data_IF_407936140787
#
_entry.id   IF_407936140787
#
_cell.length_a   1.000
_cell.length_b   1.000
_cell.length_c   1.000
_cell.angle_alpha   90.00
_cell.angle_beta   90.00
_cell.angle_gamma   90.00
#
_symmetry.space_group_name_H-M   'P 1'
#
loop_
_entity.id
_entity.type
_entity.pdbx_description
1 polymer ?
#
# COMPACT_ATOMS: atom_id res chain seq x y z
N UNK A 1 14.92 -17.88 3.97
CA UNK A 1 14.92 -15.92 3.55
C UNK A 1 14.11 -15.14 4.42
N UNK A 2 14.51 -13.97 4.59
CA UNK A 2 13.52 -13.06 5.91
C UNK A 2 12.28 -13.03 5.15
N UNK A 3 10.99 -13.09 5.66
CA UNK A 3 9.91 -13.20 5.90
C UNK A 3 9.72 -11.28 6.16
N UNK A 4 8.86 -10.74 5.46
CA UNK A 4 8.53 -9.62 5.34
C UNK A 4 7.10 -9.09 5.20
N UNK A 5 6.20 -8.02 5.65
CA UNK A 5 5.08 -7.14 5.41
C UNK A 5 5.26 -5.81 5.69
N UNK A 6 5.38 -5.22 4.73
CA UNK A 6 5.04 -3.55 4.90
C UNK A 6 3.82 -2.93 4.62
N UNK A 7 2.96 -3.86 4.63
CA UNK A 7 1.20 -3.36 4.30
C UNK A 7 0.41 -3.90 5.32
N UNK A 8 0.26 -3.52 6.28
CA UNK A 8 -0.95 -4.50 7.37
C UNK A 8 -2.31 -3.45 8.00
N UNK A 9 -3.34 -4.05 8.41
CA UNK A 9 -4.37 -2.80 8.56
C UNK A 9 -4.72 -4.02 9.81
N UNK A 10 -5.83 -2.51 10.77
CA UNK A 10 -6.02 -3.28 12.29
C UNK A 10 -7.18 -3.17 12.80
N UNK A 11 -7.88 -3.39 13.75
CA UNK A 11 -8.96 -2.50 14.53
C UNK A 11 -9.00 -1.35 14.92
N UNK A 12 -7.85 -0.54 14.64
CA UNK A 12 -8.47 0.69 14.19
C UNK A 12 -9.46 1.35 13.66
N UNK A 13 -9.50 0.77 12.26
CA UNK A 13 -10.77 1.00 11.45
C UNK A 13 -11.93 0.66 11.83
N UNK A 14 -13.34 0.87 11.22
CA UNK A 14 -14.22 -0.41 11.03
C UNK A 14 -13.98 -1.56 10.18
N UNK A 15 -13.26 -1.60 9.38
CA UNK A 15 -13.17 -2.41 8.39
C UNK A 15 -12.01 -3.46 8.46
N UNK A 16 -11.45 -3.56 9.79
CA UNK A 16 -9.97 -3.81 10.11
C UNK A 16 -10.34 -4.84 11.08
N UNK A 17 -9.90 -5.89 11.16
CA UNK A 17 -10.21 -7.01 12.40
C UNK A 17 -9.21 -7.54 13.20
N UNK A 18 -7.87 -6.96 12.71
CA UNK A 18 -6.87 -7.17 13.58
C UNK A 18 -6.48 -6.76 14.63
N UNK A 19 -6.35 -6.89 16.13
CA UNK A 19 -5.94 -6.25 17.17
C UNK A 19 -4.43 -5.93 16.95
N UNK A 20 -3.86 -4.79 16.79
CA UNK A 20 -2.46 -4.57 16.62
C UNK A 20 -1.26 -5.80 17.48
N UNK A 21 -1.66 -6.10 18.70
CA UNK A 21 -1.29 -6.98 19.56
C UNK A 21 -0.81 -8.04 19.07
N UNK A 22 -1.81 -9.17 18.52
CA UNK A 22 -2.33 -10.10 18.09
C UNK A 22 -1.55 -10.71 16.35
N UNK A 23 -1.49 -8.91 15.64
CA UNK A 23 -1.25 -9.50 14.45
C UNK A 23 0.31 -9.41 14.13
N UNK A 24 0.87 -8.45 15.55
CA UNK A 24 2.69 -8.40 15.78
C UNK A 24 3.08 -9.75 16.31
N UNK A 25 1.75 -10.35 17.24
CA UNK A 25 2.52 -11.26 17.89
C UNK A 25 2.20 -12.67 16.84
N UNK A 26 1.92 -12.79 15.84
CA UNK A 26 1.34 -14.08 14.92
C UNK A 26 2.47 -13.60 13.64
N UNK A 27 2.72 -12.46 13.61
CA UNK A 27 3.70 -12.36 12.78
C UNK A 27 5.59 -12.66 13.26
N UNK A 28 5.80 -12.67 14.85
CA UNK A 28 6.16 -13.01 15.27
C UNK A 28 6.75 -14.34 15.45
N UNK A 29 5.51 -15.17 15.81
CA UNK A 29 5.05 -16.60 15.59
C UNK A 29 5.60 -17.59 14.16
N UNK A 30 5.22 -16.76 12.91
CA UNK A 30 5.30 -16.99 12.02
C UNK A 30 6.78 -16.56 11.15
N UNK A 31 7.50 -16.11 12.06
CA UNK A 31 8.70 -15.63 11.80
C UNK A 31 9.38 -14.28 10.67
N UNK A 32 8.25 -13.68 10.65
CA UNK A 32 8.39 -12.37 9.90
C UNK A 32 9.37 -11.56 10.82
N UNK A 33 10.65 -11.09 10.10
CA UNK A 33 11.16 -10.02 10.76
C UNK A 33 11.24 -8.71 10.65
N UNK A 34 10.31 -8.27 9.47
CA UNK A 34 9.75 -7.03 9.52
C UNK A 34 8.22 -6.94 9.36
N UNK A 35 7.65 -6.10 9.90
CA UNK A 35 6.50 -6.10 9.70
C UNK A 35 6.29 -4.33 9.74
N UNK A 36 5.40 -3.66 9.34
CA UNK A 36 4.69 -2.36 9.67
C UNK A 36 3.45 -2.71 9.50
N UNK A 37 2.62 -1.51 10.27
CA UNK A 37 1.40 -1.28 10.49
C UNK A 37 1.09 -0.01 10.51
N UNK A 38 0.33 -0.30 9.03
CA UNK A 38 -0.30 0.66 8.43
C UNK A 38 -1.23 0.91 8.06
N UNK A 39 -1.89 1.37 9.30
CA UNK A 39 -3.29 1.88 9.29
C UNK A 39 -4.43 3.13 8.20
N UNK A 40 -5.06 3.15 7.73
CA UNK A 40 -5.04 3.88 6.84
C UNK A 40 -5.01 5.63 7.86
N UNK A 41 -4.31 6.52 7.31
CA UNK A 41 -4.28 7.91 7.93
C UNK A 41 -5.66 8.36 7.96
N UNK A 42 -6.36 9.28 8.99
CA UNK A 42 -7.46 9.87 8.86
C UNK A 42 -8.00 10.83 7.95
N UNK A 43 -9.20 10.72 7.01
CA UNK A 43 -9.83 10.93 5.87
C UNK A 43 -10.65 12.64 6.84
N UNK A 44 -11.12 13.50 6.20
CA UNK A 44 -12.34 14.33 6.58
C UNK A 44 -13.74 13.50 6.40
N UNK A 45 -14.73 14.12 7.12
CA UNK A 45 -15.81 13.06 7.45
C UNK A 45 -16.96 13.67 5.85
N UNK A 46 -16.09 14.74 5.24
CA UNK A 46 -16.68 14.74 3.64
C UNK A 46 -16.06 13.69 2.63
N UNK A 47 -15.14 12.85 3.03
CA UNK A 47 -14.08 11.64 2.08
C UNK A 47 -14.88 10.86 2.68
N UNK A 48 -14.63 10.35 3.95
CA UNK A 48 -14.99 8.70 4.80
C UNK A 48 -16.59 9.09 5.28
N UNK A 49 -17.37 10.00 4.07
CA UNK A 49 -19.03 9.95 4.53
C UNK A 49 -19.64 8.42 5.36
N UNK A 50 -19.50 7.36 5.06
CA UNK A 50 -19.81 6.01 5.95
C UNK A 50 -18.68 5.95 7.54
N UNK A 51 -18.03 6.98 7.60
CA UNK A 51 -16.91 6.48 8.80
C UNK A 51 -16.45 4.70 8.65
N UNK A 52 -16.08 4.35 7.82
CA UNK A 52 -16.03 3.01 7.20
C UNK A 52 -14.16 2.74 7.21
N UNK A 53 -13.63 4.12 6.58
CA UNK A 53 -12.36 3.43 5.70
C UNK A 53 -10.83 4.05 6.86
N UNK A 54 -11.24 5.42 7.28
CA UNK A 54 -10.09 6.00 8.33
C UNK A 54 -10.06 5.48 9.21
N UNK A 55 -8.82 5.57 10.27
CA UNK A 55 -8.86 5.79 11.75
C UNK A 55 -9.34 6.74 11.88
N UNK A 56 -10.03 7.64 13.16
CA UNK A 56 -10.08 8.71 13.75
C UNK A 56 -8.92 9.50 14.52
N UNK A 57 -8.85 10.63 14.13
CA UNK A 57 -6.98 11.49 14.13
C UNK A 57 -7.30 11.29 15.60
N UNK A 58 -8.17 11.59 16.89
CA UNK A 58 -7.89 11.43 18.24
C UNK A 58 -7.33 10.33 18.29
N UNK A 59 -7.44 8.90 17.71
CA UNK A 59 -6.83 7.67 17.96
C UNK A 59 -5.59 7.42 17.98
N UNK A 60 -4.78 8.92 17.12
CA UNK A 60 -3.36 8.51 16.68
C UNK A 60 -2.66 8.10 17.96
N UNK A 61 -3.13 9.01 18.74
CA UNK A 61 -1.83 8.55 20.48
C UNK A 61 -2.38 7.23 20.83
N UNK A 62 -3.75 6.95 20.61
CA UNK A 62 -3.17 5.23 21.21
C UNK A 62 -2.82 4.69 19.94
N UNK A 63 -3.26 4.37 19.03
CA UNK A 63 -2.17 4.03 17.44
C UNK A 63 -0.95 3.57 17.70
N UNK A 64 0.05 4.85 18.28
CA UNK A 64 1.48 5.17 18.18
C UNK A 64 1.77 4.26 19.50
N UNK A 65 1.26 4.37 20.40
CA UNK A 65 1.74 3.88 21.98
C UNK A 65 1.25 2.58 22.04
N UNK A 66 0.14 1.61 21.16
CA UNK A 66 0.01 0.42 20.76
C UNK A 66 1.49 -0.54 20.20
N UNK A 67 1.73 0.42 19.21
CA UNK A 67 2.85 -0.16 18.39
C UNK A 67 4.12 -0.11 18.73
N UNK A 68 4.68 0.70 19.12
CA UNK A 68 5.75 0.86 20.74
C UNK A 68 5.92 0.04 21.42
N UNK A 69 4.72 -0.12 22.00
CA UNK A 69 4.52 -1.47 23.04
C UNK A 69 4.88 -2.28 22.39
N UNK A 70 4.45 -3.26 21.00
CA UNK A 70 4.82 -3.98 20.51
C UNK A 70 6.36 -4.30 20.31
N UNK A 71 6.65 -3.07 19.82
CA UNK A 71 8.38 -3.26 19.12
C UNK A 71 9.19 -2.99 20.26
N UNK A 72 8.89 -2.57 21.48
CA UNK A 72 9.80 -3.09 22.81
C UNK A 72 9.04 -4.40 23.49
N UNK A 73 8.23 -5.01 23.01
CA UNK A 73 8.21 -6.29 23.41
C UNK A 73 8.77 -7.56 22.39
N UNK A 74 8.90 -6.98 21.38
CA UNK A 74 9.70 -8.13 20.32
C UNK A 74 10.59 -7.62 19.56
N UNK A 75 12.05 -7.42 20.76
CA UNK A 75 13.04 -6.31 19.65
C UNK A 75 14.18 -7.27 19.03
N UNK A 76 13.66 -8.39 18.62
CA UNK A 76 14.06 -9.45 17.80
C UNK A 76 13.83 -9.22 16.14
N UNK A 77 12.70 -8.40 15.87
CA UNK A 77 12.31 -8.24 15.25
C UNK A 77 11.84 -6.55 14.64
N UNK A 78 12.10 -6.48 13.71
CA UNK A 78 11.49 -4.91 13.03
C UNK A 78 10.41 -4.15 13.04
N UNK A 79 9.26 -3.61 14.13
CA UNK A 79 7.82 -3.49 13.96
C UNK A 79 7.95 -1.93 13.33
N UNK A 80 7.23 -1.51 12.86
CA UNK A 80 7.31 -0.13 11.96
C UNK A 80 5.73 0.42 12.47
N UNK A 81 6.26 1.61 12.75
CA UNK A 81 4.96 3.09 12.88
C UNK A 81 4.55 3.19 11.46
N UNK A 82 3.95 2.88 10.76
CA UNK A 82 3.25 3.53 9.64
C UNK A 82 1.97 3.79 9.29
N UNK A 83 1.72 4.53 8.32
CA UNK A 83 0.39 4.57 7.48
C UNK A 83 0.09 4.35 6.23
N UNK A 84 -1.41 4.24 5.68
CA UNK A 84 -1.40 4.34 4.03
C UNK A 84 -2.37 5.60 4.18
N UNK A 85 -1.80 6.68 3.25
CA UNK A 85 -2.46 7.68 3.16
C UNK A 85 -3.03 8.28 1.60
N UNK A 86 -4.15 8.33 1.63
CA UNK A 86 -4.78 8.51 0.91
C UNK A 86 -4.32 10.16 -0.36
N UNK A 87 -4.25 9.23 -1.82
CA UNK A 87 -3.96 10.75 -2.46
C UNK A 87 -5.30 10.85 -2.80
N UNK A 88 -5.40 12.20 -2.57
CA UNK A 88 -7.04 13.00 -3.29
C UNK A 88 -6.59 14.31 -3.77
N UNK A 89 -5.74 14.08 -4.50
CA UNK A 89 -5.00 15.49 -5.05
C UNK A 89 -4.34 16.67 -4.36
N UNK A 90 -3.49 17.53 -5.33
CA UNK A 90 -3.01 19.05 -4.86
C UNK A 90 -4.18 19.52 -3.89
N UNK A 91 -5.27 19.74 -3.51
CA UNK A 91 -6.19 20.87 -2.79
C UNK A 91 -5.56 21.50 -1.64
N UNK A 92 -6.15 22.41 -1.30
CA UNK A 92 -5.43 23.66 -0.18
C UNK A 92 -5.96 22.68 1.21
N UNK A 93 -7.17 21.95 1.34
CA UNK A 93 -7.55 21.31 2.33
C UNK A 93 -6.59 19.85 2.88
N UNK A 94 -5.43 19.60 2.12
CA UNK A 94 -4.15 18.89 2.85
C UNK A 94 -3.65 19.31 2.78
N UNK A 95 -3.08 20.65 3.34
CA UNK A 95 -1.58 21.07 4.26
C UNK A 95 -1.52 19.94 5.17
N UNK A 96 -1.39 19.19 5.42
CA UNK A 96 -0.55 18.51 7.00
C UNK A 96 0.11 19.69 7.35
N UNK A 97 0.02 19.37 8.58
CA UNK A 97 1.35 20.06 9.51
C UNK A 97 2.57 19.48 9.14
N UNK A 98 3.93 20.46 9.19
CA UNK A 98 5.19 19.79 8.91
C UNK A 98 5.28 18.73 9.55
N UNK A 99 5.29 18.65 10.61
CA UNK A 99 5.31 17.82 11.94
C UNK A 99 4.41 16.16 12.02
N UNK A 100 3.42 16.49 11.20
CA UNK A 100 2.12 15.34 10.88
C UNK A 100 2.85 13.94 10.86
N UNK A 101 3.64 13.54 10.03
CA UNK A 101 4.63 12.79 9.49
C UNK A 101 5.73 11.77 10.04
N UNK A 102 6.31 13.04 11.01
CA UNK A 102 7.93 13.11 11.66
C UNK A 102 7.30 11.48 12.58
N UNK A 103 6.24 11.26 13.59
CA UNK A 103 6.49 9.66 14.30
C UNK A 103 6.63 8.33 13.24
N UNK A 104 6.08 8.36 11.37
CA UNK A 104 6.23 7.51 10.86
C UNK A 104 7.32 6.71 10.27
N UNK A 105 7.65 6.01 10.61
CA UNK A 105 8.96 5.04 9.62
C UNK A 105 8.44 4.93 8.09
N UNK A 106 7.35 4.35 7.89
CA UNK A 106 6.76 4.52 6.66
C UNK A 106 5.42 5.06 5.75
N UNK A 107 5.42 5.57 5.38
CA UNK A 107 3.91 6.30 4.70
C UNK A 107 4.18 5.42 3.28
N UNK A 108 2.81 4.66 3.68
CA UNK A 108 2.10 4.20 2.25
C UNK A 108 1.41 4.89 1.39
N UNK A 109 1.52 5.35 -0.14
CA UNK A 109 0.55 6.14 -0.92
C UNK A 109 0.03 5.66 -1.45
N UNK A 110 -1.83 5.83 -1.76
CA UNK A 110 -2.64 4.83 -1.50
C UNK A 110 -3.60 6.00 -2.75
N UNK A 111 -3.78 5.64 -4.09
CA UNK A 111 -4.83 5.85 -4.93
C UNK A 111 -6.32 4.80 -4.97
N UNK A 112 -6.93 5.09 -4.09
CA UNK A 112 -8.33 4.40 -3.75
C UNK A 112 -9.54 5.76 -3.82
N UNK A 113 -9.05 7.17 -4.39
CA UNK A 113 -10.12 7.96 -5.16
C UNK A 113 -10.08 8.55 -6.27
N UNK A 114 -10.84 8.69 -7.49
CA UNK A 114 -10.83 9.37 -8.67
C UNK A 114 -11.53 10.13 -8.87
N UNK A 115 -11.29 11.80 -8.76
CA UNK A 115 -12.16 12.55 -8.47
C UNK A 115 -12.91 12.52 -7.27
N UNK A 116 -12.47 12.40 -6.24
CA UNK A 116 -13.56 11.68 -5.20
C UNK A 116 -14.40 10.63 -4.77
N UNK A 117 -14.65 10.28 -5.77
CA UNK A 117 -15.00 8.66 -6.25
C UNK A 117 -14.69 7.29 -5.27
N UNK A 118 -14.70 6.57 -4.42
CA UNK A 118 -13.97 5.54 -4.45
C UNK A 118 -14.28 4.59 -5.44
N UNK A 119 -13.34 4.34 -6.05
CA UNK A 119 -13.59 3.51 -7.51
C UNK A 119 -13.32 1.79 -7.31
N UNK A 120 -12.20 1.95 -5.84
CA UNK A 120 -12.88 0.38 -5.79
C UNK A 120 -13.17 -0.14 -4.65
N UNK A 121 -14.52 0.83 -3.89
CA UNK A 121 -15.58 0.85 -3.15
C UNK A 121 -16.49 -0.39 -3.90
N UNK A 122 -16.77 -1.78 -3.50
CA UNK A 122 -18.06 -3.01 -3.58
C UNK A 122 -19.56 -2.11 -4.31
N UNK A 123 -19.56 -1.18 -3.37
CA UNK A 123 -20.85 -0.24 -3.46
C UNK A 123 -20.58 0.28 -4.63
N UNK A 124 -19.89 0.65 -5.19
CA UNK A 124 -19.73 2.37 -6.03
C UNK A 124 -19.42 1.27 -7.43
N UNK A 125 -19.74 -0.06 -7.59
CA UNK A 125 -19.15 -1.12 -8.61
C UNK A 125 -20.33 -0.20 -9.87
N UNK A 126 -21.40 0.00 -9.65
CA UNK A 126 -22.55 0.38 -10.73
C UNK A 126 -21.93 1.94 -11.38
N UNK A 127 -21.71 2.44 -10.80
CA UNK A 127 -20.25 3.59 -11.72
C UNK A 127 -19.16 3.37 -12.67
N UNK A 128 -18.88 2.14 -12.33
CA UNK A 128 -17.79 1.66 -13.76
C UNK A 128 -18.30 1.10 -14.85
N UNK A 129 -20.17 0.70 -14.54
CA UNK A 129 -20.95 0.31 -15.81
C UNK A 129 -21.13 1.21 -16.74
N UNK A 130 -21.19 2.68 -15.73
CA UNK A 130 -21.58 4.11 -16.68
C UNK A 130 -20.59 5.28 -17.40
N UNK A 131 -19.70 4.63 -16.93
CA UNK A 131 -18.41 5.53 -17.53
C UNK A 131 -17.44 4.73 -18.37
N UNK A 132 -17.10 3.19 -18.07
CA UNK A 132 -16.38 2.28 -18.28
C UNK A 132 -15.03 1.84 -18.36
N UNK A 133 -14.42 0.67 -18.38
CA UNK A 133 -13.49 0.31 -17.69
C UNK A 133 -12.39 1.18 -18.54
N UNK A 134 -12.04 1.48 -19.49
CA UNK A 134 -10.84 2.29 -20.17
C UNK A 134 -10.87 3.48 -19.95
N UNK A 135 -12.16 4.28 -19.28
CA UNK A 135 -12.01 5.69 -19.05
C UNK A 135 -11.54 5.99 -17.38
N UNK A 136 -11.50 5.15 -16.38
CA UNK A 136 -11.04 4.31 -15.53
C UNK A 136 -9.99 4.14 -15.19
N UNK A 137 -9.46 3.16 -16.17
CA UNK A 137 -7.94 3.02 -15.76
C UNK A 137 -7.00 4.01 -16.61
N UNK A 138 -7.44 4.37 -17.74
CA UNK A 138 -6.45 5.85 -18.13
C UNK A 138 -6.53 6.92 -17.04
N UNK A 139 -7.87 7.18 -16.34
CA UNK A 139 -8.02 8.22 -14.83
C UNK A 139 -6.87 7.68 -14.17
N UNK A 140 -7.14 6.79 -13.61
CA UNK A 140 -5.94 5.49 -12.60
C UNK A 140 -4.81 6.03 -12.83
N UNK A 141 -4.25 5.79 -13.93
CA UNK A 141 -3.23 6.49 -14.10
C UNK A 141 -2.47 7.63 -14.07
N UNK A 142 -3.29 8.42 -14.83
CA UNK A 142 -3.10 9.63 -14.51
C UNK A 142 -2.88 10.45 -13.11
N UNK A 143 -4.05 9.84 -12.09
CA UNK A 143 -3.70 10.36 -10.62
C UNK A 143 -3.18 9.05 -10.13
N UNK A 144 -2.75 7.70 -10.18
CA UNK A 144 -1.71 7.33 -9.72
C UNK A 144 -0.27 8.48 -9.87
N UNK A 145 0.60 8.63 -11.83
CA UNK A 145 1.20 9.43 -12.05
C UNK A 145 1.34 10.98 -10.95
N UNK A 146 0.45 11.68 -10.45
CA UNK A 146 0.39 12.84 -10.10
C UNK A 146 0.39 12.47 -8.62
N UNK A 147 -0.06 11.35 -8.14
CA UNK A 147 0.17 10.92 -6.74
C UNK A 147 1.85 10.83 -6.25
N UNK A 148 2.48 9.82 -7.53
CA UNK A 148 4.06 9.38 -6.97
C UNK A 148 4.81 10.52 -7.28
N UNK A 149 4.34 11.26 -8.19
CA UNK A 149 5.28 12.85 -8.51
C UNK A 149 4.97 14.41 -7.09
N UNK A 150 4.16 14.01 -6.42
CA UNK A 150 3.74 15.06 -5.78
C UNK A 150 4.56 15.32 -4.57
N UNK A 151 4.37 16.27 -3.96
CA UNK A 151 4.98 16.63 -2.87
C UNK A 151 4.53 15.70 -1.27
N UNK A 152 3.98 15.33 -1.24
CA UNK A 152 3.19 14.04 -0.37
C UNK A 152 4.35 13.15 0.15
N UNK A 153 4.33 12.83 1.16
CA UNK A 153 5.17 12.28 2.15
C UNK A 153 5.40 11.05 1.78
N UNK A 154 4.63 9.99 0.76
CA UNK A 154 4.74 8.98 0.44
C UNK A 154 6.20 8.07 0.59
N UNK A 155 6.80 7.29 1.44
CA UNK A 155 7.84 6.82 0.90
C UNK A 155 7.37 5.07 -0.26
N UNK A 156 6.50 4.79 -0.13
CA UNK A 156 6.14 3.71 -0.99
C UNK A 156 4.90 3.49 -1.53
N UNK A 157 4.73 4.01 -2.80
CA UNK A 157 3.56 3.28 -3.83
C UNK A 157 2.51 2.26 -3.58
N UNK A 158 1.92 2.39 -2.59
CA UNK A 158 0.71 0.71 -2.24
C UNK A 158 0.03 0.27 -3.39
N UNK A 159 -0.03 -1.03 -3.69
CA UNK A 159 -0.85 -1.83 -4.53
C UNK A 159 -1.37 -1.19 -6.28
N UNK A 160 0.04 -0.78 -6.79
CA UNK A 160 -0.02 -0.17 -7.81
C UNK A 160 -0.93 -1.07 -9.02
N UNK A 161 -1.69 -0.53 -9.72
CA UNK A 161 -3.12 -1.26 -10.46
C UNK A 161 -3.73 -1.49 -10.25
N UNK A 162 -4.84 -1.04 -8.68
CA UNK A 162 -5.51 -1.38 -8.16
C UNK A 162 -6.68 -1.10 -8.80
N UNK A 163 -6.47 -0.65 -9.96
CA UNK A 163 -7.64 -0.55 -11.00
C UNK A 163 -8.36 -1.84 -11.86
N UNK A 164 -7.72 -2.88 -11.48
CA UNK A 164 -8.12 -4.04 -11.87
C UNK A 164 -8.38 -5.18 -10.99
N UNK A 165 -8.52 -4.32 -9.42
CA UNK A 165 -9.21 -5.37 -8.25
C UNK A 165 -10.69 -6.11 -8.62
N UNK A 166 -11.62 -5.49 -9.45
CA UNK A 166 -12.83 -5.83 -9.74
C UNK A 166 -12.73 -6.95 -11.05
N UNK A 167 -11.71 -7.53 -11.17
CA UNK A 167 -11.39 -7.94 -12.65
C UNK A 167 -11.72 -7.43 -13.89
N UNK A 168 -12.23 -6.30 -13.62
CA UNK A 168 -12.29 -5.37 -14.74
C UNK A 168 -10.98 -5.04 -15.99
N UNK A 169 -10.65 -5.25 -16.87
CA UNK A 169 -9.58 -5.13 -17.87
C UNK A 169 -9.67 -4.06 -18.63
N UNK A 170 -8.51 -3.41 -19.38
CA UNK A 170 -9.03 -2.26 -20.26
C UNK A 170 -8.99 -2.92 -21.82
N UNK A 171 -9.72 -2.32 -22.74
CA UNK A 171 -10.14 -2.78 -23.83
C UNK A 171 -8.91 -2.83 -25.21
N UNK A 172 -8.07 -1.61 -23.95
CA UNK A 172 -6.62 -1.69 -25.15
C UNK A 172 -5.26 -1.86 -24.54
N UNK A 173 -4.11 -1.72 -25.34
CA UNK A 173 -3.07 -2.32 -24.34
C UNK A 173 -2.27 -1.27 -22.84
N UNK A 174 -1.77 -1.55 -22.46
CA UNK A 174 -1.73 -1.14 -20.82
C UNK A 174 -0.60 -0.31 -21.31
N UNK A 175 0.40 -0.99 -21.74
CA UNK A 175 1.89 -0.93 -21.59
C UNK A 175 2.02 0.83 -21.97
N UNK A 176 2.04 1.14 -22.27
CA UNK A 176 2.10 3.38 -22.87
C UNK A 176 1.84 3.42 -21.00
N UNK A 177 0.62 2.95 -20.64
CA UNK A 177 0.46 3.61 -19.27
C UNK A 177 1.68 3.05 -18.19
N UNK A 178 1.95 1.53 -18.41
CA UNK A 178 2.79 1.21 -17.37
C UNK A 178 4.07 2.14 -17.47
N UNK A 179 4.84 2.08 -18.31
CA UNK A 179 6.05 3.06 -18.39
C UNK A 179 5.98 4.09 -18.55
N UNK A 180 5.16 5.03 -18.10
CA UNK A 180 4.96 6.20 -17.75
C UNK A 180 4.94 6.38 -16.63
N UNK A 181 3.83 5.40 -15.82
CA UNK A 181 4.22 4.98 -14.16
C UNK A 181 5.45 4.73 -13.74
N UNK A 182 6.38 3.73 -14.25
CA UNK A 182 7.32 3.35 -13.82
C UNK A 182 8.03 4.38 -13.94
N UNK A 183 8.51 5.50 -15.04
CA UNK A 183 9.48 6.51 -15.78
C UNK A 183 9.16 7.55 -14.35
N UNK A 184 7.71 7.70 -14.01
CA UNK A 184 7.10 8.73 -12.98
C UNK A 184 7.91 8.46 -11.60
N UNK A 185 7.40 7.05 -11.04
CA UNK A 185 8.43 6.10 -9.91
C UNK A 185 9.79 6.22 -9.82
N UNK A 186 10.53 6.15 -11.43
CA UNK A 186 12.04 6.28 -11.20
C UNK A 186 12.32 7.87 -10.59
N UNK A 187 11.68 8.71 -11.24
CA UNK A 187 12.13 10.80 -11.08
C UNK A 187 11.44 10.91 -9.58
N UNK A 188 10.52 10.50 -9.00
CA UNK A 188 10.62 10.29 -7.70
C UNK A 188 11.31 9.99 -6.61
N UNK A 189 11.74 8.79 -7.20
CA UNK A 189 12.54 8.32 -6.15
C UNK A 189 11.84 7.20 -4.99
N UNK A 190 10.85 7.33 -5.07
CA UNK A 190 9.60 6.49 -4.17
C UNK A 190 9.81 4.74 -4.47
N UNK A 191 9.35 4.30 -3.37
CA UNK A 191 9.49 2.88 -3.56
C UNK A 191 8.35 2.50 -4.25
N UNK A 192 7.93 1.00 -4.83
CA UNK A 192 6.06 0.41 -4.97
C UNK A 192 6.38 -1.00 -3.95
N UNK A 193 5.24 -1.06 -4.09
CA UNK A 193 4.81 -2.41 -3.40
C UNK A 193 4.53 -3.40 -4.29
N UNK A 194 4.89 -4.98 -3.81
CA UNK A 194 4.15 -5.87 -4.52
C UNK A 194 3.41 -6.24 -3.47
N UNK A 195 1.72 -6.19 -3.46
CA UNK A 195 0.85 -6.48 -2.52
C UNK A 195 0.08 -8.01 -3.28
N UNK A 196 0.20 -8.62 -2.35
CA UNK A 196 -0.22 -9.36 -2.31
C UNK A 196 -1.73 -10.14 -2.24
N UNK A 197 -3.01 -8.98 -1.63
CA UNK A 197 -4.29 -9.19 -1.47
C UNK A 197 -4.59 -8.95 -2.66
N UNK A 198 -4.27 -9.15 -3.50
CA UNK A 198 -5.04 -8.96 -5.34
C UNK A 198 -5.14 -10.62 -5.73
N UNK A 199 -4.79 -11.30 -4.82
CA UNK A 199 -4.88 -12.95 -5.27
C UNK A 199 -6.40 -13.18 -4.47
N UNK A 200 -7.00 -12.37 -3.50
CA UNK A 200 -7.92 -12.71 -2.92
C UNK A 200 -9.46 -11.62 -3.72
N UNK A 201 -9.06 -10.82 -4.63
CA UNK A 201 -10.32 -10.17 -5.52
C UNK A 201 -10.51 -10.73 -7.00
N UNK A 202 -11.16 -10.15 -7.41
CA UNK A 202 -11.86 -10.67 -8.68
C UNK A 202 -11.06 -10.95 -10.02
N UNK A 203 -9.55 -9.84 -10.09
CA UNK A 203 -8.60 -10.14 -10.72
C UNK A 203 -7.31 -11.26 -10.54
N UNK A 204 -7.96 -12.30 -9.30
CA UNK A 204 -6.80 -13.08 -9.08
C UNK A 204 -5.40 -13.17 -9.45
N UNK A 205 -4.91 -11.55 -9.35
CA UNK A 205 -3.55 -11.56 -9.48
C UNK A 205 -3.15 -10.59 -8.55
N UNK A 206 -1.75 -10.73 -8.10
CA UNK A 206 -1.08 -9.77 -7.14
C UNK A 206 -1.17 -7.90 -7.97
N UNK A 207 -0.64 -6.90 -6.84
CA UNK A 207 -0.88 -5.99 -7.37
C UNK A 207 0.66 -5.50 -7.41
N UNK A 208 1.76 -5.04 -8.40
CA UNK A 208 0.65 -4.78 -9.79
C UNK A 208 0.76 -6.32 -10.57
N UNK A 209 0.41 -5.89 -11.66
CA UNK A 209 0.15 -7.07 -12.83
C UNK A 209 2.21 -7.01 -12.95
N UNK A 210 2.90 -8.38 -13.74
CA UNK A 210 3.39 -8.86 -14.06
C UNK A 210 3.84 -7.90 -15.43
N UNK A 211 2.99 -7.28 -15.91
CA UNK A 211 3.60 -6.22 -17.05
C UNK A 211 3.92 -4.94 -16.74
N UNK A 212 3.63 -4.21 -15.41
CA UNK A 212 3.31 -3.05 -14.93
C UNK A 212 4.96 -3.24 -13.73
N UNK A 213 5.08 -4.66 -13.53
CA UNK A 213 6.02 -4.80 -12.17
C UNK A 213 7.51 -5.05 -13.10
N UNK A 214 7.16 -5.30 -14.31
CA UNK A 214 8.79 -5.72 -14.99
C UNK A 214 9.08 -4.40 -15.71
N UNK A 215 7.98 -3.55 -16.16
CA UNK A 215 8.28 -1.80 -16.24
C UNK A 215 9.27 -1.32 -15.12
N UNK A 216 8.94 -1.40 -13.76
CA UNK A 216 9.21 -0.82 -12.36
C UNK A 216 10.46 -1.53 -12.13
N UNK A 217 10.89 -2.90 -12.57
CA UNK A 217 11.89 -2.95 -12.27
C UNK A 217 13.30 -2.68 -13.22
N UNK A 218 12.74 -2.58 -14.74
CA UNK A 218 13.22 -2.11 -15.59
C UNK A 218 13.52 -0.34 -15.68
N UNK A 219 13.26 0.05 -14.75
CA UNK A 219 13.06 1.49 -14.28
C UNK A 219 14.32 1.35 -13.03
N UNK A 220 14.15 0.67 -12.87
CA UNK A 220 15.24 0.36 -11.36
C UNK A 220 14.35 1.27 -10.13
N UNK A 221 12.77 1.13 -10.45
CA UNK A 221 12.19 1.48 -9.11
C UNK A 221 12.40 0.31 -7.89
N UNK A 222 12.33 0.80 -6.75
CA UNK A 222 12.57 0.01 -5.41
C UNK A 222 11.25 -0.68 -5.11
N UNK A 223 11.27 -1.84 -4.69
CA UNK A 223 10.19 -2.48 -4.32
C UNK A 223 10.03 -3.13 -3.10
N UNK A 224 8.98 -3.19 -2.71
CA UNK A 224 8.65 -3.54 -1.37
C UNK A 224 7.89 -4.95 -1.25
N UNK A 225 7.66 -5.85 -0.23
CA UNK A 225 6.16 -6.44 -0.10
C UNK A 225 5.46 -6.12 0.87
N UNK A 226 3.47 -6.10 0.35
CA UNK A 226 2.91 -5.73 1.66
C UNK A 226 1.47 -7.01 1.64
N UNK A 227 1.21 -7.32 2.73
CA UNK A 227 0.36 -8.61 1.98
C UNK A 227 -1.33 -7.58 2.44
N UNK A 228 -1.48 -6.57 2.62
CA UNK A 228 -2.79 -5.81 2.82
C UNK A 228 -3.48 -6.78 4.01
N UNK A 229 -2.95 -6.89 5.42
CA UNK A 229 -4.25 -8.00 6.06
C UNK A 229 -4.65 -6.94 6.56
N UNK A 230 -6.20 -7.44 7.15
CA UNK A 230 -7.19 -7.33 7.14
C UNK A 230 -7.46 -7.77 8.68
N UNK A 231 -7.07 -9.18 8.56
CA UNK A 231 -6.95 -10.02 9.58
C UNK A 231 -5.84 -10.26 10.10
N UNK A 232 -5.10 -10.95 11.66
CA UNK A 232 -4.57 -12.11 12.24
C UNK A 232 -4.19 -12.77 10.90
N UNK A 233 -4.86 -13.35 10.35
CA UNK A 233 -4.36 -14.97 9.43
C UNK A 233 -3.81 -14.41 8.66
N UNK A 234 -4.18 -13.19 7.95
CA UNK A 234 -3.23 -12.60 6.72
C UNK A 234 -2.10 -12.10 6.41
N UNK A 235 -1.64 -12.31 7.83
CA UNK A 235 -0.64 -11.22 7.61
C UNK A 235 0.59 -11.99 7.18
N UNK A 236 1.03 -13.24 7.06
CA UNK A 236 1.84 -13.93 6.22
C UNK A 236 1.14 -14.39 5.09
N UNK A 237 -0.04 -14.19 4.75
CA UNK A 237 -1.01 -14.51 3.16
C UNK A 237 0.14 -14.50 2.08
N UNK A 238 0.84 -15.56 1.37
CA UNK A 238 1.41 -15.53 0.13
C UNK A 238 2.69 -14.59 0.23
N UNK A 239 3.62 -14.39 1.14
CA UNK A 239 4.37 -13.72 0.72
C UNK A 239 6.15 -14.11 0.12
N UNK A 240 5.79 -15.76 0.35
CA UNK A 240 6.69 -16.42 -1.01
C UNK A 240 6.13 -16.55 -1.88
N UNK A 241 5.11 -16.54 -2.28
CA UNK A 241 4.44 -16.06 -3.94
C UNK A 241 4.36 -14.60 -4.27
N UNK A 242 4.82 -13.84 -3.49
CA UNK A 242 5.28 -12.35 -3.97
C UNK A 242 6.64 -11.94 -3.97
N UNK A 243 7.66 -12.81 -3.33
CA UNK A 243 9.13 -13.56 -3.64
C UNK A 243 9.27 -13.47 -5.14
N UNK A 244 8.61 -14.88 -5.61
CA UNK A 244 8.20 -15.47 -6.77
C UNK A 244 8.44 -14.86 -7.84
N UNK A 245 6.81 -13.43 -7.65
CA UNK A 245 6.61 -12.56 -8.24
C UNK A 245 7.51 -11.64 -8.82
N UNK A 246 8.31 -11.21 -7.94
CA UNK A 246 9.53 -9.94 -7.48
C UNK A 246 10.42 -10.64 -8.66
N UNK A 247 10.62 -11.76 -8.33
CA UNK A 247 11.98 -12.25 -9.36
C UNK A 247 11.54 -12.72 -10.74
N UNK A 248 10.61 -13.26 -10.52
CA UNK A 248 9.64 -13.29 -12.03
C UNK A 248 9.94 -12.53 -13.00
N UNK A 249 9.88 -11.08 -12.49
CA UNK A 249 9.48 -9.74 -13.08
C UNK A 249 10.65 -9.27 -13.43
N UNK A 250 12.08 -9.53 -12.56
CA UNK A 250 13.42 -9.36 -13.17
C UNK A 250 13.98 -8.81 -11.52
N UNK A 251 13.43 -8.66 -10.72
CA UNK A 251 13.80 -8.42 -9.18
C UNK A 251 14.76 -9.03 -8.34
N UNK A 252 16.05 -9.15 -7.84
CA UNK A 252 16.71 -10.01 -7.21
C UNK A 252 16.86 -9.37 -5.98
N UNK A 253 16.10 -8.23 -5.51
CA UNK A 253 16.22 -8.33 -3.90
C UNK A 253 14.61 -7.51 -3.72
N UNK A 254 14.12 -7.67 -2.75
CA UNK A 254 13.10 -6.76 -1.94
C UNK A 254 13.73 -5.75 -0.87
N UNK A 255 13.07 -4.14 -1.25
CA UNK A 255 14.00 -3.18 -0.60
C UNK A 255 12.97 -3.42 0.97
N UNK A 256 13.14 -2.67 1.89
CA UNK A 256 12.25 -2.95 3.09
C UNK A 256 12.86 -2.00 3.31
N UNK A 257 11.73 -0.94 4.24
CA UNK A 257 11.90 -0.03 5.12
C UNK A 257 12.28 -0.38 6.50
N UNK A 258 13.38 0.41 7.47
CA UNK A 258 13.43 -0.28 8.92
C UNK A 258 12.89 1.25 9.58
N UNK A 259 12.83 0.95 11.43
CA UNK A 259 12.87 1.88 12.31
C UNK A 259 13.78 2.55 12.17
N UNK A 260 12.71 3.88 11.86
CA UNK A 260 13.56 5.22 11.92
C UNK A 260 13.51 5.47 10.28
N UNK A 261 13.12 5.12 9.17
CA UNK A 261 12.84 5.28 7.89
C UNK A 261 13.92 5.16 6.93
N UNK A 262 15.35 4.30 7.47
CA UNK A 262 16.14 4.22 6.64
C UNK A 262 15.40 2.89 6.14
N UNK A 263 16.34 2.98 4.97
CA UNK A 263 16.71 1.28 3.62
C UNK A 263 17.12 0.18 3.94
N UNK A 264 16.44 -0.66 3.54
CA UNK A 264 17.62 -2.21 3.44
C UNK A 264 17.59 -3.00 2.62
N UNK A 265 18.28 -3.40 1.87
CA UNK A 265 17.55 -5.19 1.21
C UNK A 265 17.51 -6.09 1.23
N UNK A 266 17.03 -6.90 1.08
CA UNK A 266 16.99 -8.55 1.51
C UNK A 266 17.60 -9.55 -0.34
N UNK A 267 18.39 -10.19 -0.33
CA UNK A 267 18.22 -11.22 -1.50
C UNK A 267 17.13 -12.07 -1.74
N UNK A 268 16.57 -11.76 -2.67
CA UNK A 268 15.59 -12.40 -3.31
C UNK A 268 16.34 -13.69 -4.66
N UNK A 269 16.69 -14.88 -3.20
CA UNK A 269 17.45 -15.97 -4.17
C UNK A 269 18.22 -17.01 -3.95
#
# INVERSE_FOLDING_TARGET
>A
MELVTQHTHTDMTNHGHAPIEELIAHAHEMGISNIAVTEHYPLTPQVDTRDFVSMHAERLPEYFERILAQRAKYPDIEVLVGCELDWLGDGEDRTFAPDAFEPFDIILGSVHFLDLWPFDDPAQRGYWDEVGADYIWRRYFEVWCEAVTSSAPFTVMAHPDLVKKFGRKASFDPSPLYRRAAEAARESGRMIEVNTSGLTYACEEMFPSQGLLREFCRAGVPCTLGTDAHTVTDVDRSIEAGYRWMYEAGYREVTVVVPGGDRRTIALG
#
